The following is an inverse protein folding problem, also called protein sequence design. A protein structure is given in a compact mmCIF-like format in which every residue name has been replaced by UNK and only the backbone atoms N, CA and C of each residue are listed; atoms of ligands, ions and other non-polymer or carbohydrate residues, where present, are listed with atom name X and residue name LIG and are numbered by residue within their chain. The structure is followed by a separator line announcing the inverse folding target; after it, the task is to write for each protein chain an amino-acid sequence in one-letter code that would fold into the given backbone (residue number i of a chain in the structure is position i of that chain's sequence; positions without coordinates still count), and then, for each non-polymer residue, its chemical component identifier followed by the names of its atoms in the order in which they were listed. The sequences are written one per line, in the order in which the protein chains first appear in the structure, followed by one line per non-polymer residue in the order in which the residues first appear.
data_IF_423524786050
#
_entry.id   IF_423524786050
#
_cell.length_a   1.000
_cell.length_b   1.000
_cell.length_c   1.000
_cell.angle_alpha   90.00
_cell.angle_beta   90.00
_cell.angle_gamma   90.00
#
_symmetry.space_group_name_H-M   'P 1'
#
loop_
_entity.id
_entity.type
_entity.pdbx_description
1 polymer ?
#
# COMPACT_ATOMS: atom_id res chain seq x y z
N UNK A 1 -13.34 7.57 -3.73
CA UNK A 1 -12.14 8.01 -3.65
C UNK A 1 -11.78 7.15 -2.82
N UNK A 2 -9.91 6.90 -3.03
CA UNK A 2 -9.89 5.66 -1.70
C UNK A 2 -9.09 6.85 -0.22
N UNK A 3 -9.34 6.76 0.55
CA UNK A 3 -9.66 7.37 1.83
C UNK A 3 -8.36 6.52 3.00
N UNK A 4 -8.54 4.91 2.80
CA UNK A 4 -7.52 4.12 3.32
C UNK A 4 -7.24 2.58 3.25
N UNK A 5 -5.81 2.60 2.95
CA UNK A 5 -5.81 1.12 2.77
C UNK A 5 -5.62 0.59 4.22
N UNK A 6 -6.01 -0.87 4.11
CA UNK A 6 -5.70 -1.58 5.43
C UNK A 6 -4.92 -3.08 4.83
N UNK A 7 -3.90 -3.65 4.94
CA UNK A 7 -3.42 -5.12 4.86
C UNK A 7 -3.38 -5.25 5.56
N UNK A 8 -3.59 -6.85 6.10
CA UNK A 8 -3.40 -7.97 6.79
C UNK A 8 -3.16 -9.20 6.10
N UNK A 9 -2.22 -9.96 6.58
CA UNK A 9 -1.30 -11.07 6.61
C UNK A 9 -1.17 -11.18 5.41
N UNK A 10 -0.94 -10.53 3.89
CA UNK A 10 -1.05 -10.60 2.37
C UNK A 10 0.43 -10.74 1.75
N UNK A 11 0.70 -11.84 1.21
CA UNK A 11 1.69 -11.96 0.45
C UNK A 11 3.00 -11.68 1.56
N UNK A 12 3.69 -10.49 1.81
CA UNK A 12 4.89 -10.19 2.28
C UNK A 12 4.66 -9.22 3.16
N UNK A 13 3.42 -8.98 3.88
CA UNK A 13 2.90 -7.60 4.14
C UNK A 13 1.93 -8.31 5.50
N UNK A 14 2.57 -8.40 6.60
CA UNK A 14 2.26 -8.87 7.85
C UNK A 14 1.00 -7.97 8.36
N UNK A 15 1.09 -6.41 8.67
CA UNK A 15 0.42 -5.22 8.31
C UNK A 15 0.37 -4.29 7.84
N UNK A 16 -0.59 -3.58 7.29
CA UNK A 16 -0.47 -2.05 7.19
C UNK A 16 -1.88 -2.02 6.98
N UNK A 17 -1.41 -0.08 7.83
CA UNK A 17 -2.49 0.89 7.35
C UNK A 17 -2.06 2.20 6.96
N UNK A 18 -2.61 2.61 5.62
CA UNK A 18 -2.05 3.47 5.12
C UNK A 18 -3.79 4.43 4.89
N UNK A 19 -3.53 5.98 5.52
CA UNK A 19 -4.17 6.86 4.89
C UNK A 19 -3.90 7.95 3.35
N UNK A 20 -4.77 8.18 2.25
CA UNK A 20 -4.37 8.43 1.05
C UNK A 20 -4.67 10.05 1.58
N UNK A 21 -4.01 10.76 1.19
CA UNK A 21 -4.34 12.39 1.30
C UNK A 21 -4.93 12.49 -0.16
N UNK A 22 -5.59 14.06 0.10
CA UNK A 22 -5.97 14.17 -1.37
C UNK A 22 -4.89 14.69 -2.18
N UNK A 23 -5.60 14.99 -3.82
CA UNK A 23 -4.47 14.70 -4.52
C UNK A 23 -3.73 13.84 -5.47
N UNK A 24 -1.94 13.44 -5.45
CA UNK A 24 -1.77 13.01 -6.07
C UNK A 24 -0.83 12.32 -4.79
N UNK A 25 -0.68 11.03 -4.69
CA UNK A 25 -0.08 9.85 -3.76
C UNK A 25 1.03 9.25 -4.57
N UNK A 26 1.78 9.47 -4.18
CA UNK A 26 3.15 9.04 -4.87
C UNK A 26 3.78 7.56 -3.74
N UNK A 27 3.96 6.26 -4.14
CA UNK A 27 4.30 5.39 -3.18
C UNK A 27 5.94 5.09 -3.85
N UNK A 28 6.78 5.01 -3.09
CA UNK A 28 7.91 4.40 -3.17
C UNK A 28 8.71 3.70 -2.65
N UNK A 29 9.84 3.05 -2.76
CA UNK A 29 10.74 2.01 -2.13
C UNK A 29 11.11 1.03 -3.10
N UNK A 30 12.20 -0.01 -2.86
CA UNK A 30 12.86 -0.51 -3.58
C UNK A 30 12.64 -1.83 -3.99
N UNK A 31 13.30 -2.76 -4.85
CA UNK A 31 12.84 -4.14 -5.27
C UNK A 31 12.55 -4.73 -4.84
N UNK A 32 11.42 -5.94 -4.55
CA UNK A 32 10.97 -5.77 -3.57
C UNK A 32 10.06 -5.93 -2.09
N UNK A 33 10.46 -3.92 -2.36
CA UNK A 33 9.45 -3.89 -0.65
C UNK A 33 7.94 -3.79 -0.87
N UNK A 34 6.91 -4.83 -1.99
CA UNK A 34 5.76 -4.57 -2.00
C UNK A 34 5.09 -4.23 -2.52
N UNK A 35 5.64 -3.21 -3.20
CA UNK A 35 5.11 -1.45 -3.91
C UNK A 35 3.76 -2.20 -4.85
N UNK A 36 4.07 -3.52 -5.78
CA UNK A 36 3.36 -4.16 -6.36
C UNK A 36 1.86 -4.97 -5.85
N UNK A 37 2.20 -5.57 -4.59
CA UNK A 37 1.37 -6.24 -3.80
C UNK A 37 0.03 -4.90 -3.31
N UNK A 38 0.40 -3.90 -3.22
CA UNK A 38 -0.38 -2.90 -2.37
C UNK A 38 -1.31 -2.35 -4.14
N UNK A 39 -1.14 -2.50 -5.06
CA UNK A 39 -1.53 -1.90 -6.37
C UNK A 39 -2.73 -3.13 -6.58
N UNK A 40 -2.36 -4.45 -6.89
CA UNK A 40 -3.02 -5.93 -6.53
C UNK A 40 -3.96 -6.21 -6.19
N UNK A 41 -3.88 -5.80 -4.50
CA UNK A 41 -4.84 -6.04 -3.70
C UNK A 41 -5.93 -4.79 -3.88
#
# INVERSE_FOLDING_TARGET
MLVELNIKNFAIIDELNLRFSPGFNVLTGETGAGKSIIIDA
#
